data_IF_378859043491
#
_entry.id   IF_378859043491
#
_cell.length_a   1.000
_cell.length_b   1.000
_cell.length_c   1.000
_cell.angle_alpha   90.00
_cell.angle_beta   90.00
_cell.angle_gamma   90.00
#
_symmetry.space_group_name_H-M   'P 1'
#
loop_
_entity.id
_entity.type
_entity.pdbx_description
1 polymer ?
#
# COMPACT_ATOMS: atom_id res chain seq x y z
N UNK A 1 18.17 5.07 6.95
CA UNK A 1 18.10 4.15 5.69
C UNK A 1 17.98 4.55 4.14
N UNK A 2 18.01 3.95 3.59
CA UNK A 2 18.13 5.07 2.01
C UNK A 2 16.23 4.30 1.46
N UNK A 3 15.87 5.42 0.87
CA UNK A 3 14.55 4.77 -0.61
C UNK A 3 14.28 3.33 -0.49
N UNK A 4 15.87 3.01 -1.09
CA UNK A 4 16.11 1.41 -1.97
C UNK A 4 15.39 0.56 -0.76
N UNK A 5 16.01 0.60 0.58
CA UNK A 5 16.13 -0.04 1.90
C UNK A 5 15.04 0.00 2.16
N UNK A 6 13.83 1.08 2.24
CA UNK A 6 12.74 1.13 2.75
C UNK A 6 11.77 0.40 1.96
N UNK A 7 11.98 0.82 0.02
CA UNK A 7 11.03 0.08 -0.37
C UNK A 7 11.14 -1.56 -0.30
N UNK A 8 12.28 -2.37 -0.38
CA UNK A 8 12.68 -3.23 -0.06
C UNK A 8 11.82 -3.88 1.02
N UNK A 9 12.02 -3.29 2.20
CA UNK A 9 11.40 -3.93 3.48
C UNK A 9 9.70 -3.17 3.16
N UNK A 10 9.01 -2.46 2.34
CA UNK A 10 7.90 -2.35 2.08
C UNK A 10 7.16 -3.65 1.34
N UNK A 11 7.69 -4.23 0.79
CA UNK A 11 7.70 -5.09 -0.46
C UNK A 11 7.35 -6.31 0.65
N UNK A 12 8.40 -6.34 1.78
CA UNK A 12 8.11 -7.62 2.39
C UNK A 12 7.19 -7.72 3.39
N UNK A 13 6.92 -6.49 3.89
CA UNK A 13 5.23 -6.26 4.57
C UNK A 13 4.43 -6.27 3.98
N UNK A 14 4.27 -5.83 2.71
CA UNK A 14 3.12 -5.66 1.36
C UNK A 14 2.81 -7.29 1.17
N UNK A 15 3.91 -8.47 1.36
CA UNK A 15 3.65 -9.93 0.70
C UNK A 15 2.86 -10.51 2.14
N UNK A 16 3.33 -10.19 3.49
CA UNK A 16 2.61 -10.78 4.45
C UNK A 16 1.49 -9.67 4.57
N UNK A 17 0.76 -8.74 4.61
CA UNK A 17 -0.50 -8.37 4.74
C UNK A 17 -1.28 -8.89 3.49
N UNK A 18 -0.66 -9.01 2.09
CA UNK A 18 -1.44 -9.43 1.12
C UNK A 18 -1.97 -10.79 1.46
N UNK A 19 -1.14 -11.74 2.02
CA UNK A 19 -1.14 -13.34 2.44
C UNK A 19 -2.54 -13.59 3.31
N UNK A 20 -2.00 -12.11 4.28
CA UNK A 20 -2.96 -12.10 5.74
C UNK A 20 -4.77 -11.45 4.79
N UNK A 21 -4.58 -10.71 4.40
CA UNK A 21 -6.07 -10.59 3.65
C UNK A 21 -6.69 -11.26 2.91
N UNK A 22 -6.00 -11.87 2.46
CA UNK A 22 -6.59 -12.91 1.35
C UNK A 22 -6.99 -14.11 2.13
N UNK A 23 -6.08 -14.66 2.93
CA UNK A 23 -6.77 -15.53 4.27
C UNK A 23 -8.13 -15.17 5.04
N UNK A 24 -8.32 -13.77 5.09
CA UNK A 24 -9.61 -13.03 6.32
C UNK A 24 -10.48 -13.38 4.72
N UNK A 25 -10.44 -13.46 3.10
CA UNK A 25 -11.79 -13.15 2.86
C UNK A 25 -11.85 -11.54 2.08
N UNK A 26 -10.60 -10.88 2.36
CA UNK A 26 -10.70 -9.03 2.22
C UNK A 26 -9.84 -8.53 1.51
N UNK A 27 -9.20 -9.44 0.63
CA UNK A 27 -8.14 -8.96 -0.72
C UNK A 27 -8.63 -7.46 -1.78
N UNK A 28 -9.88 -7.70 -1.80
CA UNK A 28 -10.66 -6.41 -2.25
C UNK A 28 -11.40 -5.68 -0.78
N UNK A 29 -10.58 -4.94 0.47
CA UNK A 29 -11.23 -4.60 1.33
C UNK A 29 -11.00 -2.79 0.55
N UNK A 30 -12.12 -2.45 0.59
CA UNK A 30 -11.95 -1.10 0.41
C UNK A 30 -12.13 0.28 2.05
N UNK A 31 -10.83 1.41 1.69
CA UNK A 31 -11.32 2.09 2.67
C UNK A 31 -11.81 3.61 2.24
N UNK A 32 -12.90 3.83 2.69
CA UNK A 32 -12.94 5.60 2.60
C UNK A 32 -11.94 6.10 3.12
N UNK A 33 -11.58 7.25 2.71
CA UNK A 33 -10.70 8.32 2.97
C UNK A 33 -11.36 9.93 2.80
N UNK A 34 -11.13 10.05 3.72
CA UNK A 34 -12.15 12.03 4.04
C UNK A 34 -10.29 12.88 3.33
N UNK A 35 -10.69 13.93 2.22
CA UNK A 35 -9.42 14.68 1.96
C UNK A 35 -9.81 15.71 3.11
N UNK A 36 -8.97 16.81 3.13
CA UNK A 36 -8.98 18.06 4.30
C UNK A 36 -9.79 18.81 3.63
N UNK A 37 -10.43 18.75 2.40
CA UNK A 37 -11.48 19.73 1.37
C UNK A 37 -12.64 19.29 1.52
N UNK A 38 -13.12 17.86 2.24
CA UNK A 38 -14.18 17.23 2.50
C UNK A 38 -14.85 16.13 1.36
N UNK A 39 -13.76 16.16 0.53
CA UNK A 39 -13.69 15.05 -0.60
C UNK A 39 -13.49 13.40 -0.13
N UNK A 40 -14.72 12.75 -0.26
CA UNK A 40 -14.11 11.21 0.23
C UNK A 40 -14.22 10.38 -1.01
N UNK A 41 -12.76 9.88 -0.91
CA UNK A 41 -12.61 8.61 -1.82
C UNK A 41 -12.20 7.45 -1.35
N UNK A 42 -12.62 6.59 -2.48
CA UNK A 42 -12.56 4.94 -1.83
C UNK A 42 -11.63 4.24 -2.20
N UNK A 43 -10.61 4.15 -1.81
CA UNK A 43 -9.59 3.46 -1.60
C UNK A 43 -9.24 1.94 -1.85
N UNK A 44 -8.51 0.65 -2.91
CA UNK A 44 -8.51 -0.19 -2.67
C UNK A 44 -7.01 -0.30 -1.58
N UNK A 45 -7.13 -0.96 -0.29
CA UNK A 45 -5.93 -0.63 0.42
C UNK A 45 -4.57 -1.44 -0.45
N UNK A 46 -4.44 -2.64 -0.75
CA UNK A 46 -3.78 -3.40 -1.45
C UNK A 46 -3.21 -2.92 -2.73
N UNK A 47 -3.70 -2.09 -3.45
CA UNK A 47 -3.79 -1.49 -4.74
C UNK A 47 -2.76 -0.51 -4.22
N UNK A 48 -3.51 0.77 -3.21
CA UNK A 48 -2.73 1.78 -3.44
C UNK A 48 -1.07 1.94 -2.42
N UNK A 49 -1.11 0.58 -1.69
CA UNK A 49 0.07 0.52 -1.09
C UNK A 49 1.04 -0.46 -2.02
N UNK A 50 0.69 -0.94 -2.79
CA UNK A 50 1.67 -1.24 -3.98
C UNK A 50 2.46 -0.55 -4.79
N UNK A 51 1.19 0.68 -4.88
CA UNK A 51 1.40 2.02 -5.86
C UNK A 51 2.65 2.90 -5.19
N UNK A 52 2.72 3.06 -3.77
CA UNK A 52 3.39 3.75 -2.84
C UNK A 52 4.90 3.02 -2.83
N UNK A 53 5.16 1.43 -2.99
CA UNK A 53 6.15 1.03 -2.94
C UNK A 53 7.34 1.25 -3.96
N UNK A 54 6.24 0.90 -5.40
CA UNK A 54 7.11 1.29 -6.81
C UNK A 54 7.34 2.39 -6.74
N UNK A 55 6.80 3.76 -6.10
CA UNK A 55 7.37 5.03 -6.27
C UNK A 55 8.79 5.25 -5.07
N UNK A 56 8.52 4.70 -4.38
CA UNK A 56 9.30 4.54 -3.08
C UNK A 56 10.80 3.78 -4.06
N UNK A 57 10.55 2.63 -4.63
CA UNK A 57 11.97 2.22 -5.40
C UNK A 57 12.21 2.75 -6.69
N UNK A 58 11.51 3.49 -7.67
CA UNK A 58 11.99 4.40 -8.82
C UNK A 58 12.40 5.50 -7.70
N UNK A 59 12.39 5.90 -6.75
CA UNK A 59 12.81 7.26 -6.32
C UNK A 59 14.31 7.16 -5.68
N UNK A 60 14.65 6.07 -5.54
CA UNK A 60 16.20 4.97 -4.35
C UNK A 60 16.65 4.74 -5.68
N UNK A 61 16.48 5.00 -7.03
CA UNK A 61 17.66 4.21 -8.20
C UNK A 61 18.38 5.60 -8.07
#
# INVERSE_FOLDING_TARGET
MTDKEQAVRAAYCFNALQRFMTQAGSENAIVTVESKDGEKEDLLILKEIKAAIKLLHERGE
#
